data_IF_523436275535
#
_entry.id   IF_523436275535
#
_cell.length_a   1.000
_cell.length_b   1.000
_cell.length_c   1.000
_cell.angle_alpha   90.00
_cell.angle_beta   90.00
_cell.angle_gamma   90.00
#
_symmetry.space_group_name_H-M   'P 1'
#
loop_
_entity.id
_entity.type
_entity.pdbx_description
1 polymer ?
#
# COMPACT_ATOMS: atom_id res chain seq x y z
N UNK A 1 13.51 13.93 7.30
CA UNK A 1 12.84 13.82 8.34
C UNK A 1 11.46 14.80 7.73
N UNK A 2 9.95 14.26 7.54
CA UNK A 2 8.99 14.79 7.54
C UNK A 2 8.25 15.26 9.14
N UNK A 3 7.84 15.89 9.43
CA UNK A 3 6.99 17.08 10.37
C UNK A 3 5.40 17.20 10.21
N UNK A 4 4.26 16.59 9.99
CA UNK A 4 3.02 17.08 10.29
C UNK A 4 2.81 17.12 11.30
N UNK A 5 1.25 17.83 11.55
CA UNK A 5 0.35 18.70 13.07
C UNK A 5 1.25 19.03 14.34
N UNK A 6 2.22 19.24 13.96
CA UNK A 6 3.14 19.56 15.41
C UNK A 6 3.31 18.81 15.76
N UNK A 7 3.34 17.11 15.42
CA UNK A 7 3.78 16.37 15.98
C UNK A 7 5.41 15.58 15.82
N UNK A 8 6.15 15.16 16.28
CA UNK A 8 7.37 14.57 16.43
C UNK A 8 7.84 13.80 14.87
N UNK A 9 8.95 14.50 14.27
CA UNK A 9 9.10 14.61 12.88
C UNK A 9 9.23 12.75 12.67
N UNK A 10 8.86 12.48 11.56
CA UNK A 10 9.19 10.70 11.11
C UNK A 10 9.83 10.65 9.88
N UNK A 11 10.55 9.75 9.45
CA UNK A 11 11.55 9.03 8.65
C UNK A 11 10.78 9.26 7.38
N UNK A 12 10.96 9.66 6.57
CA UNK A 12 10.45 9.83 5.07
C UNK A 12 11.37 8.89 3.62
N UNK A 13 11.39 7.56 3.52
CA UNK A 13 12.05 7.45 2.54
C UNK A 13 11.94 7.41 1.33
N UNK A 14 12.96 7.33 0.44
CA UNK A 14 12.69 7.18 -0.91
C UNK A 14 11.76 5.77 -1.46
N UNK A 15 10.87 6.10 -1.95
CA UNK A 15 9.39 5.35 -2.50
C UNK A 15 8.45 5.47 -1.53
N UNK A 16 8.18 6.04 -0.55
CA UNK A 16 7.44 6.20 0.29
C UNK A 16 6.36 7.91 -0.28
N UNK A 17 5.11 7.69 0.30
CA UNK A 17 4.01 8.90 -0.27
C UNK A 17 3.09 9.18 1.11
N UNK A 18 2.98 10.42 1.11
CA UNK A 18 2.50 11.39 2.20
C UNK A 18 1.01 11.62 1.77
N UNK A 19 0.11 11.19 2.08
CA UNK A 19 -1.29 11.99 1.97
C UNK A 19 -1.14 13.82 2.99
N UNK A 20 -1.05 14.27 3.20
CA UNK A 20 -1.55 15.38 3.78
C UNK A 20 -2.69 16.28 3.35
N UNK A 21 -3.90 16.69 4.55
CA UNK A 21 -4.57 17.14 4.02
C UNK A 21 -5.28 18.68 4.20
N UNK A 22 -5.41 19.17 3.10
CA UNK A 22 -5.59 20.96 2.89
C UNK A 22 -6.00 21.38 4.40
N UNK A 23 -4.68 22.57 4.18
CA UNK A 23 -4.48 23.40 5.05
C UNK A 23 -3.98 22.71 6.56
N UNK A 24 -3.29 21.68 6.29
CA UNK A 24 -1.92 21.06 7.42
C UNK A 24 -0.75 21.79 6.61
N UNK A 25 -0.05 22.58 7.82
CA UNK A 25 1.64 22.61 7.31
C UNK A 25 2.55 21.68 7.40
N UNK A 26 3.20 21.40 6.75
CA UNK A 26 3.96 20.31 6.46
C UNK A 26 5.44 20.73 6.22
N UNK A 27 6.22 20.23 7.24
CA UNK A 27 7.68 20.39 7.05
C UNK A 27 8.55 19.19 6.73
N UNK A 28 9.73 19.60 6.01
CA UNK A 28 10.25 18.42 5.37
C UNK A 28 11.50 18.67 4.91
N UNK A 29 12.17 18.25 5.99
CA UNK A 29 13.82 17.98 6.63
C UNK A 29 14.89 17.02 5.29
N UNK A 30 15.84 17.43 4.91
CA UNK A 30 16.92 16.41 4.38
C UNK A 30 18.39 16.43 4.76
N UNK A 31 18.08 15.91 5.64
CA UNK A 31 19.59 16.33 6.60
C UNK A 31 20.99 15.87 5.41
N UNK A 32 20.74 14.67 4.87
CA UNK A 32 21.34 14.47 3.73
C UNK A 32 21.74 14.65 2.57
N UNK A 33 20.85 15.74 2.32
CA UNK A 33 21.46 16.28 0.85
C UNK A 33 22.54 17.38 0.73
N UNK A 34 22.94 16.93 0.24
CA UNK A 34 24.00 17.85 -0.64
C UNK A 34 23.91 18.26 -2.01
N UNK A 35 24.73 19.52 -2.83
CA UNK A 35 25.22 19.87 -4.17
C UNK A 35 25.35 18.32 -5.05
N UNK A 36 25.93 17.43 -4.56
CA UNK A 36 26.28 16.61 -5.24
C UNK A 36 25.37 15.28 -4.81
N UNK A 37 24.79 15.41 -4.12
CA UNK A 37 23.74 14.21 -3.93
C UNK A 37 22.40 14.74 -3.76
N UNK A 38 21.46 15.42 -4.12
CA UNK A 38 20.61 16.39 -4.18
C UNK A 38 19.26 15.09 -4.09
N UNK A 39 18.38 15.38 -3.07
CA UNK A 39 17.01 14.83 -3.10
C UNK A 39 16.01 15.49 -4.00
N UNK A 40 15.57 14.84 -4.63
CA UNK A 40 14.04 15.03 -5.55
C UNK A 40 12.61 14.51 -4.59
N UNK A 41 11.60 15.59 -4.44
CA UNK A 41 10.58 15.50 -4.14
C UNK A 41 9.63 15.86 -5.07
N UNK A 42 8.90 14.90 -5.08
CA UNK A 42 7.37 15.33 -5.86
C UNK A 42 6.34 15.20 -4.61
N UNK A 43 5.70 16.88 -5.36
CA UNK A 43 4.07 16.99 -4.28
C UNK A 43 2.90 17.20 -5.41
N UNK A 44 2.35 16.48 -5.33
CA UNK A 44 1.10 16.63 -6.22
C UNK A 44 -0.52 17.24 -5.43
N UNK A 45 -0.76 18.26 -6.03
CA UNK A 45 -2.05 19.00 -5.30
C UNK A 45 -3.00 18.36 -5.84
N UNK A 46 -4.06 17.79 -5.08
CA UNK A 46 -5.42 17.66 -5.64
C UNK A 46 -6.56 18.05 -5.21
N UNK A 47 -7.53 18.78 -6.00
CA UNK A 47 -8.23 19.48 -6.15
C UNK A 47 -9.48 18.57 -4.99
N UNK A 48 -9.83 19.56 -3.76
CA UNK A 48 -10.80 18.43 -3.17
C UNK A 48 -12.26 17.75 -3.76
N UNK A 49 -12.71 18.50 -4.86
CA UNK A 49 -13.91 18.07 -5.74
C UNK A 49 -13.33 17.12 -6.52
N UNK A 50 -12.61 16.79 -7.06
CA UNK A 50 -11.88 15.35 -7.59
C UNK A 50 -11.95 14.17 -6.44
N UNK A 51 -11.08 14.36 -5.22
CA UNK A 51 -11.62 13.74 -4.80
C UNK A 51 -12.72 13.21 -3.96
N UNK A 52 -13.52 14.27 -3.94
CA UNK A 52 -14.89 13.84 -3.44
C UNK A 52 -15.88 12.95 -4.54
N UNK A 53 -16.03 13.56 -5.60
CA UNK A 53 -16.43 12.66 -7.10
C UNK A 53 -16.09 11.58 -7.07
N UNK A 54 -14.56 11.56 -6.91
CA UNK A 54 -14.39 10.13 -7.07
C UNK A 54 -14.36 8.81 -5.95
N UNK A 55 -14.84 9.32 -4.77
CA UNK A 55 -15.02 8.77 -3.89
C UNK A 55 -16.81 8.37 -3.64
N UNK A 56 -17.20 9.74 -4.04
CA UNK A 56 -18.79 9.38 -4.42
C UNK A 56 -19.13 7.74 -5.46
N UNK A 57 -18.16 8.47 -6.74
CA UNK A 57 -18.43 7.06 -8.02
C UNK A 57 -18.49 5.48 -7.27
N UNK A 58 -17.13 5.32 -6.22
CA UNK A 58 -16.91 4.34 -5.51
C UNK A 58 -18.24 3.62 -4.57
N UNK A 59 -18.18 4.77 -3.78
CA UNK A 59 -20.13 4.40 -3.07
C UNK A 59 -20.95 4.06 -3.64
N UNK A 60 -21.18 4.62 -5.01
CA UNK A 60 -22.12 4.65 -5.53
C UNK A 60 -22.09 3.84 -6.53
N UNK A 61 -20.87 3.13 -6.71
CA UNK A 61 -20.77 1.81 -8.04
C UNK A 61 -20.58 0.49 -7.08
N UNK A 62 -19.94 0.49 -6.34
CA UNK A 62 -19.60 -0.26 -4.81
C UNK A 62 -20.15 -0.24 -3.65
N UNK A 63 -20.88 -0.18 -3.39
CA UNK A 63 -21.94 0.15 -2.03
C UNK A 63 -21.38 -1.31 -1.25
N UNK A 64 -21.26 -0.44 -0.34
CA UNK A 64 -21.21 -1.95 1.29
C UNK A 64 -22.44 -1.94 2.11
N UNK A 65 -23.02 -3.60 2.46
CA UNK A 65 -23.72 -3.82 3.12
C UNK A 65 -23.72 -3.02 4.34
N UNK A 66 -25.02 -2.65 4.61
CA UNK A 66 -25.14 -1.84 6.15
C UNK A 66 -24.29 -0.51 6.27
N UNK A 67 -23.18 -0.33 5.19
CA UNK A 67 -22.27 0.92 5.51
C UNK A 67 -22.42 2.27 4.85
N UNK A 68 -22.98 3.41 5.13
CA UNK A 68 -23.06 4.58 4.32
C UNK A 68 -21.29 5.24 4.38
N UNK A 69 -21.01 5.53 2.64
CA UNK A 69 -19.69 6.05 2.62
C UNK A 69 -18.50 5.15 3.11
N UNK A 70 -18.68 4.19 2.62
CA UNK A 70 -17.44 2.74 2.80
C UNK A 70 -16.11 3.29 2.44
N UNK A 71 -15.61 3.54 0.93
CA UNK A 71 -15.03 4.45 0.36
C UNK A 71 -14.45 5.77 0.74
N UNK A 72 -13.48 5.84 1.45
CA UNK A 72 -13.69 7.43 2.02
C UNK A 72 -12.12 7.27 2.05
N UNK A 73 -11.08 8.49 2.02
CA UNK A 73 -10.00 8.56 2.48
C UNK A 73 -10.03 8.94 3.85
N UNK A 74 -8.71 8.26 4.46
CA UNK A 74 -8.44 7.68 6.08
C UNK A 74 -7.07 8.87 6.38
N UNK A 75 -7.59 9.85 7.12
CA UNK A 75 -6.47 10.92 7.29
C UNK A 75 -5.86 10.60 8.41
N UNK A 76 -6.23 9.17 9.17
CA UNK A 76 -5.18 8.43 9.93
C UNK A 76 -3.94 7.67 9.48
N UNK A 77 -4.31 7.42 8.41
CA UNK A 77 -3.25 6.45 7.48
C UNK A 77 -2.43 7.03 6.38
N UNK A 78 -2.43 8.51 6.96
CA UNK A 78 -1.73 9.64 5.45
C UNK A 78 -0.19 8.51 5.37
N UNK A 79 0.16 8.01 5.47
CA UNK A 79 1.77 7.35 5.01
C UNK A 79 1.26 5.88 4.57
N UNK A 80 2.28 5.68 2.86
CA UNK A 80 2.30 4.10 2.69
C UNK A 80 3.22 4.37 1.62
N UNK A 81 3.69 3.06 1.50
CA UNK A 81 4.91 2.38 0.56
C UNK A 81 4.30 2.48 -1.12
N UNK A 82 5.06 3.14 -1.45
CA UNK A 82 5.05 2.90 -3.23
C UNK A 82 5.48 1.60 -3.70
N UNK A 83 4.25 1.32 -4.43
CA UNK A 83 4.48 0.22 -4.98
C UNK A 83 4.93 0.24 -6.21
N UNK A 84 5.18 -0.57 -7.04
CA UNK A 84 5.70 -0.72 -8.47
C UNK A 84 5.02 0.41 -9.31
N UNK A 85 3.76 -0.30 -9.15
CA UNK A 85 1.67 0.15 -9.73
C UNK A 85 1.80 1.54 -9.76
N UNK A 86 2.00 1.82 -8.12
CA UNK A 86 2.16 3.52 -7.99
C UNK A 86 2.87 4.54 -8.42
N UNK A 87 4.39 3.77 -8.33
CA UNK A 87 5.13 4.76 -8.84
C UNK A 87 4.98 5.29 -10.33
N UNK A 88 4.34 3.70 -11.34
CA UNK A 88 4.44 4.45 -12.79
C UNK A 88 3.12 4.64 -12.78
N UNK A 89 2.54 4.81 -12.06
CA UNK A 89 0.98 5.75 -12.90
C UNK A 89 1.74 7.22 -12.05
N UNK A 90 2.42 7.48 -10.80
CA UNK A 90 2.94 9.04 -10.65
C UNK A 90 3.50 9.07 -12.06
N UNK A 91 4.42 8.24 -12.25
CA UNK A 91 5.33 8.78 -13.90
C UNK A 91 4.10 9.24 -14.67
N UNK A 92 3.42 8.29 -14.86
CA UNK A 92 2.32 8.63 -16.23
C UNK A 92 2.17 9.89 -15.70
N UNK A 93 1.36 10.35 -14.71
CA UNK A 93 0.89 11.38 -14.83
C UNK A 93 1.70 12.92 -15.34
N UNK A 94 3.01 12.24 -14.40
CA UNK A 94 4.35 13.41 -14.48
C UNK A 94 4.22 13.47 -16.37
N UNK A 95 4.49 12.42 -16.98
CA UNK A 95 4.88 12.36 -18.35
C UNK A 95 3.52 13.26 -18.93
N UNK A 96 2.17 12.85 -18.63
CA UNK A 96 1.22 13.67 -19.36
C UNK A 96 1.49 14.75 -19.26
N UNK A 97 1.12 15.53 -17.82
CA UNK A 97 1.44 16.38 -17.64
C UNK A 97 2.53 17.34 -18.41
N UNK A 98 3.45 17.03 -18.50
CA UNK A 98 4.94 17.49 -19.28
C UNK A 98 4.76 17.46 -20.90
N UNK A 99 3.31 16.94 -21.81
CA UNK A 99 3.33 16.39 -22.70
C UNK A 99 2.42 18.00 -23.67
N UNK A 100 2.68 17.81 -24.47
CA UNK A 100 1.74 18.73 -25.52
C UNK A 100 0.95 18.45 -26.51
N UNK A 101 -0.03 17.14 -25.66
CA UNK A 101 -1.16 16.15 -26.26
C UNK A 101 -2.17 17.62 -26.17
N UNK A 102 -3.41 17.67 -27.14
CA UNK A 102 -4.25 17.95 -26.73
C UNK A 102 -5.34 17.72 -25.62
N UNK A 103 -5.47 16.44 -25.59
CA UNK A 103 -5.48 15.44 -24.33
C UNK A 103 -5.27 15.26 -23.14
N UNK A 104 -4.43 16.60 -23.31
CA UNK A 104 -3.47 16.26 -22.04
C UNK A 104 -4.13 16.56 -20.26
N UNK A 105 -5.02 17.31 -20.63
CA UNK A 105 -6.28 17.32 -19.39
C UNK A 105 -7.33 16.32 -19.02
N UNK A 106 -7.47 16.09 -19.75
CA UNK A 106 -8.29 15.00 -20.01
C UNK A 106 -7.55 13.41 -19.00
N UNK A 107 -6.75 13.07 -19.84
CA UNK A 107 -5.83 11.96 -19.65
C UNK A 107 -5.19 11.81 -18.26
N UNK A 108 -4.57 12.99 -17.82
CA UNK A 108 -4.06 13.91 -16.44
C UNK A 108 -5.64 13.57 -15.66
N UNK A 109 -6.41 13.47 -15.54
CA UNK A 109 -7.60 13.43 -14.97
C UNK A 109 -8.07 12.03 -14.65
N UNK A 110 -8.29 11.59 -15.91
CA UNK A 110 -8.45 10.03 -15.89
C UNK A 110 -7.12 9.10 -15.00
N UNK A 111 -5.85 9.55 -15.14
CA UNK A 111 -5.08 8.95 -14.01
C UNK A 111 -4.91 9.29 -12.97
N UNK A 112 -5.35 10.26 -12.76
CA UNK A 112 -5.58 10.84 -11.40
C UNK A 112 -6.29 10.22 -10.86
N UNK A 113 -7.89 10.14 -10.72
CA UNK A 113 -8.82 9.24 -10.54
C UNK A 113 -8.23 7.87 -10.59
N UNK A 114 -7.81 7.06 -11.28
CA UNK A 114 -6.89 5.55 -10.82
C UNK A 114 -5.91 5.88 -9.99
N UNK A 115 -5.50 7.11 -10.07
CA UNK A 115 -4.64 7.18 -8.37
C UNK A 115 -5.06 7.19 -6.97
N UNK A 116 -6.26 8.00 -7.08
CA UNK A 116 -7.25 8.21 -6.11
C UNK A 116 -7.62 7.21 -5.64
N UNK A 117 -8.63 5.83 -6.73
CA UNK A 117 -8.78 4.82 -6.47
C UNK A 117 -7.85 3.41 -5.94
N UNK A 118 -6.90 3.78 -6.92
CA UNK A 118 -5.55 2.98 -5.78
C UNK A 118 -4.87 3.48 -4.33
N UNK A 119 -5.22 4.60 -4.11
CA UNK A 119 -4.36 4.75 -2.56
C UNK A 119 -6.06 4.59 -1.75
N UNK A 120 -7.24 4.74 -1.92
CA UNK A 120 -8.45 4.07 -0.90
C UNK A 120 -8.60 2.80 -0.65
N UNK A 121 -7.97 1.98 -2.14
CA UNK A 121 -7.54 0.76 -1.72
C UNK A 121 -6.70 0.08 -1.15
N UNK A 122 -5.34 1.08 -1.33
CA UNK A 122 -4.12 0.53 -0.41
C UNK A 122 -4.63 0.78 1.31
N UNK A 123 -5.47 2.03 1.96
CA UNK A 123 -5.93 2.70 2.94
C UNK A 123 -6.68 1.68 3.34
N UNK A 124 -7.74 1.02 2.68
CA UNK A 124 -9.01 -0.04 2.99
C UNK A 124 -8.07 -1.16 3.43
N UNK A 125 -7.23 -1.70 2.84
CA UNK A 125 -6.31 -2.73 2.78
C UNK A 125 -5.55 -2.96 4.29
N UNK A 126 -4.68 -1.58 4.66
CA UNK A 126 -4.14 -0.78 5.80
C UNK A 126 -5.27 -0.53 7.23
N UNK A 127 -6.64 -0.58 6.98
CA UNK A 127 -7.16 -0.25 8.04
C UNK A 127 -7.66 -1.64 8.48
N UNK A 128 -8.02 -2.64 7.40
CA UNK A 128 -8.09 -4.09 7.99
C UNK A 128 -6.74 -4.55 8.59
N UNK A 129 -5.83 -4.36 8.61
CA UNK A 129 -4.36 -4.95 8.92
C UNK A 129 -3.98 -4.08 10.40
N UNK A 130 -3.91 -2.68 10.44
CA UNK A 130 -4.01 -2.33 11.57
C UNK A 130 -4.96 -2.21 13.05
N UNK A 131 -6.24 -2.03 12.22
CA UNK A 131 -7.35 -2.37 13.67
C UNK A 131 -7.70 -3.83 13.28
N UNK A 132 -8.16 -4.13 14.58
CA UNK A 132 -9.38 -4.94 14.28
C UNK A 132 -10.64 -4.06 14.66
N UNK A 133 -10.61 -3.09 13.29
CA UNK A 133 -11.75 -2.33 12.93
C UNK A 133 -12.59 -2.70 12.53
N UNK A 134 -13.86 -3.18 12.48
CA UNK A 134 -15.11 -3.39 12.04
C UNK A 134 -15.03 -3.45 10.57
N UNK A 135 -14.47 -4.23 9.88
CA UNK A 135 -15.41 -4.77 8.71
C UNK A 135 -16.60 -5.40 8.92
N UNK A 136 -17.51 -4.55 8.92
CA UNK A 136 -18.68 -4.91 9.11
C UNK A 136 -19.36 -6.79 8.68
N UNK A 137 -18.59 -7.46 8.42
CA UNK A 137 -18.60 -8.39 7.69
C UNK A 137 -17.82 -9.25 8.47
N UNK A 138 -18.30 -10.28 9.68
CA UNK A 138 -17.66 -11.31 10.51
C UNK A 138 -17.13 -11.99 9.58
N UNK A 139 -17.67 -12.58 8.45
CA UNK A 139 -16.99 -13.84 7.64
C UNK A 139 -15.89 -13.24 7.22
N UNK A 140 -15.68 -12.13 6.38
CA UNK A 140 -14.54 -11.52 5.88
C UNK A 140 -13.29 -11.73 7.42
N UNK A 141 -13.75 -11.16 8.12
CA UNK A 141 -13.25 -11.20 9.64
C UNK A 141 -12.88 -12.43 10.00
N UNK A 142 -13.09 -12.90 9.70
CA UNK A 142 -12.70 -14.67 9.82
C UNK A 142 -12.10 -15.26 8.86
N UNK A 143 -12.02 -15.14 7.87
CA UNK A 143 -11.28 -15.21 6.50
C UNK A 143 -9.72 -14.84 7.10
N UNK A 144 -9.66 -13.57 6.91
CA UNK A 144 -8.40 -12.97 7.45
C UNK A 144 -7.81 -13.66 8.35
N UNK A 145 -8.27 -13.75 9.33
CA UNK A 145 -7.99 -14.70 10.62
C UNK A 145 -7.22 -15.89 9.95
N UNK A 146 -8.26 -16.58 9.72
CA UNK A 146 -7.84 -17.96 8.86
C UNK A 146 -6.29 -18.12 8.39
N UNK A 147 -6.30 -16.65 7.28
CA UNK A 147 -5.35 -16.52 6.08
C UNK A 147 -3.66 -16.27 7.37
N UNK A 148 -4.18 -15.67 8.29
CA UNK A 148 -2.98 -14.49 8.57
C UNK A 148 -2.55 -16.18 10.10
N UNK A 149 -3.27 -16.64 10.82
CA UNK A 149 -2.99 -17.96 11.44
C UNK A 149 -2.03 -18.97 10.79
N UNK A 150 -2.11 -18.88 8.85
CA UNK A 150 -1.10 -19.80 8.46
C UNK A 150 -0.45 -19.21 7.57
N UNK A 151 -0.14 -18.11 7.72
CA UNK A 151 0.81 -17.10 6.67
C UNK A 151 1.34 -17.36 6.41
N UNK A 152 2.51 -18.46 7.46
CA UNK A 152 4.12 -19.10 7.46
C UNK A 152 3.99 -19.96 6.36
N UNK A 153 2.67 -21.05 6.22
CA UNK A 153 2.95 -21.98 5.85
C UNK A 153 2.08 -22.17 3.93
N UNK A 154 1.93 -23.22 3.28
CA UNK A 154 1.27 -22.82 2.35
C UNK A 154 0.18 -23.12 2.57
N UNK A 155 -0.46 -21.43 1.85
CA UNK A 155 -2.01 -21.47 1.98
C UNK A 155 -2.40 -22.41 0.84
N UNK A 156 -3.44 -22.98 1.06
CA UNK A 156 -4.62 -23.41 -0.41
C UNK A 156 -6.01 -22.45 0.48
N UNK A 157 -5.95 -21.48 -1.00
CA UNK A 157 -7.42 -21.13 -0.65
C UNK A 157 -8.71 -22.08 -0.48
N UNK A 158 -8.68 -23.50 -1.20
CA UNK A 158 -9.57 -23.85 -1.29
C UNK A 158 -10.08 -24.59 0.07
N UNK A 159 -8.72 -25.27 1.08
CA UNK A 159 -8.94 -24.81 2.56
C UNK A 159 -9.85 -24.01 3.44
N UNK A 160 -9.29 -22.59 3.06
CA UNK A 160 -9.24 -21.46 3.59
C UNK A 160 -11.05 -21.41 3.55
N UNK A 161 -11.17 -21.43 1.99
CA UNK A 161 -12.64 -21.46 1.99
C UNK A 161 -13.77 -22.47 2.62
N UNK A 162 -13.22 -23.62 2.49
CA UNK A 162 -13.96 -24.83 3.13
C UNK A 162 -14.00 -24.14 4.74
N UNK A 163 -12.91 -24.11 5.56
CA UNK A 163 -13.14 -23.57 6.83
C UNK A 163 -13.71 -22.49 6.99
N UNK A 164 -14.25 -21.43 6.38
CA UNK A 164 -15.15 -20.27 6.48
C UNK A 164 -16.44 -20.58 6.16
N UNK A 165 -17.26 -22.00 5.50
CA UNK A 165 -18.30 -22.87 4.93
C UNK A 165 -18.59 -22.07 3.46
N UNK A 166 -17.07 -21.21 3.06
CA UNK A 166 -17.64 -20.98 1.44
C UNK A 166 -17.28 -22.05 0.47
N UNK A 167 -17.43 -21.44 -0.57
CA UNK A 167 -16.84 -22.27 -2.00
C UNK A 167 -16.08 -21.12 -2.43
N UNK A 168 -15.03 -21.72 -3.27
CA UNK A 168 -13.64 -20.81 -3.57
C UNK A 168 -14.14 -18.90 -4.44
N UNK A 169 -15.48 -19.49 -5.26
CA UNK A 169 -16.16 -18.12 -6.30
C UNK A 169 -16.70 -17.66 -5.20
N UNK A 170 -17.09 -18.13 -4.26
CA UNK A 170 -17.63 -16.94 -2.94
C UNK A 170 -16.57 -16.57 -2.00
N UNK A 171 -15.63 -16.61 -1.61
CA UNK A 171 -14.09 -16.28 -1.04
C UNK A 171 -13.72 -15.44 -2.33
N UNK A 172 -13.68 -15.82 -3.47
CA UNK A 172 -13.36 -14.51 -4.89
C UNK A 172 -14.20 -13.75 -4.32
N UNK A 173 -15.37 -13.32 -4.55
CA UNK A 173 -16.44 -12.46 -4.25
C UNK A 173 -16.18 -11.81 -3.27
N UNK A 174 -16.36 -12.07 -2.30
CA UNK A 174 -16.20 -11.55 -0.84
C UNK A 174 -14.88 -10.97 -1.02
N UNK A 175 -13.79 -11.21 -0.94
CA UNK A 175 -12.76 -10.27 -1.31
C UNK A 175 -12.44 -8.88 -1.97
N UNK A 176 -12.97 -9.40 -3.24
CA UNK A 176 -13.55 -8.39 -4.73
C UNK A 176 -14.28 -7.40 -3.72
N UNK A 177 -15.31 -7.63 -3.12
CA UNK A 177 -16.71 -6.95 -3.35
C UNK A 177 -16.08 -5.79 -2.04
N UNK A 178 -15.30 -6.43 -0.60
CA UNK A 178 -15.33 -5.57 0.65
C UNK A 178 -13.64 -5.33 0.55
N UNK A 179 -12.72 -5.61 -0.07
CA UNK A 179 -11.49 -5.51 -0.26
C UNK A 179 -10.92 -4.78 -1.66
N UNK A 180 -11.72 -5.03 -2.53
CA UNK A 180 -11.44 -4.82 -4.15
C UNK A 180 -10.21 -5.43 -4.27
N UNK A 181 -9.08 -6.40 -3.73
CA UNK A 181 -8.42 -7.11 -4.64
C UNK A 181 -8.99 -8.74 -4.67
N UNK A 182 -8.31 -9.92 -4.94
CA UNK A 182 -8.35 -11.11 -4.56
C UNK A 182 -7.52 -11.38 -3.74
N UNK A 183 -8.66 -12.54 -3.09
CA UNK A 183 -7.76 -12.97 -2.15
C UNK A 183 -6.34 -13.94 -1.99
N UNK A 184 -5.83 -13.88 -3.49
CA UNK A 184 -4.55 -14.55 -3.49
C UNK A 184 -3.78 -13.49 -3.30
N UNK A 185 -3.93 -12.02 -4.09
CA UNK A 185 -2.83 -10.99 -3.77
C UNK A 185 -2.77 -10.48 -2.19
N UNK A 186 -4.35 -10.77 -1.33
CA UNK A 186 -4.07 -10.05 -0.28
C UNK A 186 -3.11 -11.21 0.79
N UNK A 187 -3.09 -12.37 0.53
CA UNK A 187 -1.85 -13.28 0.62
C UNK A 187 -0.65 -13.14 0.58
N UNK A 188 -0.62 -12.18 -0.56
CA UNK A 188 0.79 -12.02 -1.16
C UNK A 188 1.29 -10.64 -0.37
N UNK A 189 0.41 -9.71 0.04
CA UNK A 189 0.64 -8.66 0.59
C UNK A 189 0.72 -8.50 2.29
N UNK A 190 0.12 -9.95 2.52
CA UNK A 190 0.76 -10.08 4.36
C UNK A 190 2.04 -10.57 4.28
N UNK A 191 2.20 -11.82 2.87
CA UNK A 191 3.70 -12.67 3.47
C UNK A 191 4.80 -11.18 3.17
N UNK A 192 4.32 -10.48 2.17
CA UNK A 192 5.91 -9.47 2.22
C UNK A 192 5.26 -8.26 3.46
N UNK A 193 4.42 -8.08 4.07
CA UNK A 193 4.06 -7.59 5.55
C UNK A 193 5.35 -8.44 6.42
N UNK A 194 4.75 -9.24 6.32
CA UNK A 194 5.63 -10.79 7.48
C UNK A 194 7.49 -10.36 6.84
N UNK A 195 7.91 -10.35 5.83
CA UNK A 195 8.82 -10.43 4.68
C UNK A 195 9.70 -8.65 5.40
N UNK A 196 8.99 -7.97 5.49
CA UNK A 196 9.24 -6.44 5.59
C UNK A 196 10.32 -6.63 7.08
N UNK A 197 9.54 -7.07 8.53
CA UNK A 197 9.33 -7.53 9.71
C UNK A 197 10.34 -8.20 9.75
N UNK A 198 11.35 -9.35 9.18
CA UNK A 198 12.52 -10.05 9.02
C UNK A 198 13.57 -9.39 8.49
N UNK A 199 13.04 -8.25 7.39
CA UNK A 199 14.21 -7.71 7.08
C UNK A 199 15.13 -6.61 7.41
N UNK A 200 13.78 -6.41 8.96
CA UNK A 200 14.48 -5.40 9.85
C UNK A 200 16.27 -5.98 10.28
N UNK A 201 15.95 -7.66 10.29
CA UNK A 201 17.53 -7.76 11.39
C UNK A 201 18.73 -7.91 9.82
N UNK A 202 19.18 -7.31 10.27
CA UNK A 202 20.58 -7.05 9.33
C UNK A 202 21.17 -8.60 8.83
N UNK A 203 21.35 -9.35 9.98
CA UNK A 203 21.96 -10.78 9.76
C UNK A 203 21.20 -12.02 8.99
N UNK A 204 19.89 -11.62 8.90
CA UNK A 204 19.31 -12.68 8.05
C UNK A 204 19.59 -12.67 6.51
N UNK A 205 19.55 -13.85 5.87
CA UNK A 205 19.92 -14.01 4.74
C UNK A 205 18.41 -13.78 3.88
N UNK A 206 17.99 -13.23 2.18
CA UNK A 206 17.06 -12.55 1.78
C UNK A 206 16.29 -14.42 1.68
N UNK A 207 17.17 -15.38 1.25
CA UNK A 207 16.42 -16.70 1.46
C UNK A 207 15.75 -17.02 2.25
N UNK A 208 16.28 -17.03 3.33
CA UNK A 208 15.66 -17.19 4.66
C UNK A 208 14.50 -16.46 4.93
N UNK A 209 14.67 -15.57 4.70
CA UNK A 209 13.40 -14.31 5.00
C UNK A 209 12.42 -14.68 4.21
N UNK A 210 12.37 -15.51 2.57
CA UNK A 210 11.41 -15.63 1.90
C UNK A 210 10.57 -16.96 2.68
N UNK A 211 11.42 -17.55 3.23
CA UNK A 211 10.88 -19.00 3.62
C UNK A 211 10.12 -18.38 4.89
N UNK A 212 10.56 -17.78 6.04
CA UNK A 212 10.15 -17.59 7.07
C UNK A 212 9.07 -16.74 7.09
N UNK A 213 8.83 -15.92 5.60
CA UNK A 213 7.41 -15.16 5.71
C UNK A 213 6.51 -16.19 4.52
N UNK A 214 6.84 -17.26 3.86
CA UNK A 214 5.69 -18.42 4.13
C UNK A 214 5.86 -18.81 2.04
N UNK A 215 7.08 -18.21 1.67
CA UNK A 215 7.72 -18.04 0.19
C UNK A 215 7.90 -19.50 0.19
N UNK A 216 7.51 -20.21 -0.68
CA UNK A 216 8.22 -21.91 -1.27
C UNK A 216 9.68 -21.78 -2.15
N UNK A 217 9.67 -20.49 -3.44
CA UNK A 217 10.34 -19.98 -4.06
C UNK A 217 11.12 -18.83 -3.82
N UNK A 218 12.06 -18.79 -3.41
CA UNK A 218 13.22 -17.41 -2.88
C UNK A 218 13.23 -16.45 -4.36
N UNK A 219 13.01 -17.21 -5.43
CA UNK A 219 13.27 -15.93 -6.61
C UNK A 219 11.82 -15.37 -7.02
N UNK A 220 10.56 -16.01 -6.71
CA UNK A 220 9.08 -15.80 -6.65
C UNK A 220 8.88 -14.89 -6.12
N UNK A 221 9.44 -15.09 -4.63
CA UNK A 221 9.61 -14.29 -3.69
C UNK A 221 10.11 -12.65 -3.78
N UNK A 222 11.84 -12.45 -4.00
CA UNK A 222 12.26 -11.56 -4.93
C UNK A 222 11.59 -10.99 -6.30
N UNK A 223 10.91 -11.45 -7.22
CA UNK A 223 10.03 -10.76 -8.20
C UNK A 223 8.79 -10.01 -7.37
N UNK A 224 8.34 -10.86 -6.50
CA UNK A 224 6.94 -9.90 -5.99
C UNK A 224 7.27 -9.02 -5.26
N UNK A 225 8.26 -9.13 -4.10
CA UNK A 225 8.47 -8.03 -3.27
C UNK A 225 9.14 -7.10 -4.13
N UNK A 226 10.14 -7.19 -5.38
CA UNK A 226 10.41 -5.71 -5.92
C UNK A 226 8.70 -5.40 -6.79
N UNK A 227 7.59 -5.78 -7.31
CA UNK A 227 6.72 -6.10 -7.57
C UNK A 227 6.15 -4.73 -6.89
N UNK A 228 5.79 -5.30 -5.48
CA UNK A 228 5.07 -4.61 -4.67
C UNK A 228 5.55 -3.42 -3.95
N UNK A 229 7.17 -3.91 -3.92
CA UNK A 229 7.67 -2.30 -2.75
C UNK A 229 8.30 -1.64 -3.71
N UNK A 230 8.75 -1.89 -5.55
CA UNK A 230 9.53 -0.76 -6.25
C UNK A 230 10.52 -1.26 -6.23
N UNK A 231 11.90 -2.15 -4.90
CA UNK A 231 13.14 -2.20 -4.69
C UNK A 231 13.10 -3.81 -4.61
N UNK A 232 14.39 -4.29 -4.32
CA UNK A 232 14.28 -5.79 -4.21
C UNK A 232 14.54 -5.87 -2.94
N UNK A 233 14.29 -7.26 -2.68
CA UNK A 233 14.24 -7.30 -0.73
C UNK A 233 15.88 -6.95 0.17
N UNK A 234 16.79 -6.78 -1.02
CA UNK A 234 18.35 -6.65 -0.59
C UNK A 234 18.43 -5.43 -0.25
N UNK A 235 17.91 -4.31 -1.44
CA UNK A 235 18.37 -3.35 -1.30
C UNK A 235 17.22 -2.38 -0.13
N UNK A 236 15.81 -3.10 0.28
CA UNK A 236 14.67 -3.02 1.16
C UNK A 236 16.07 -3.18 2.48
N UNK A 237 16.61 -4.08 2.80
CA UNK A 237 17.37 -4.77 3.58
C UNK A 237 18.22 -3.43 4.42
N UNK A 238 19.25 -2.68 3.01
CA UNK A 238 20.51 -2.37 3.29
C UNK A 238 20.15 -0.55 3.24
N UNK A 239 18.70 -0.45 2.86
CA UNK A 239 18.03 0.89 3.40
C UNK A 239 17.49 0.86 4.97
N UNK A 240 17.14 0.07 5.68
CA UNK A 240 16.64 -0.32 6.99
C UNK A 240 18.18 0.25 7.30
N UNK A 241 19.35 -0.74 7.01
CA UNK A 241 20.69 -0.38 8.15
C UNK A 241 20.85 1.27 7.67
N UNK A 242 21.29 1.91 6.86
CA UNK A 242 21.65 2.85 6.65
C UNK A 242 21.35 4.00 7.55
N UNK A 243 19.80 3.83 7.74
CA UNK A 243 19.25 4.21 8.97
C UNK A 243 19.05 4.31 10.24
N UNK A 244 19.30 3.29 10.65
CA UNK A 244 20.12 2.75 12.17
C UNK A 244 21.70 3.12 12.10
N UNK A 245 22.01 3.17 11.44
CA UNK A 245 23.96 3.73 12.17
C UNK A 245 23.74 5.25 11.83
N UNK A 246 22.92 6.14 11.63
CA UNK A 246 22.52 7.48 11.67
C UNK A 246 22.25 8.11 13.35
N UNK A 247 22.11 7.44 14.21
CA UNK A 247 21.25 8.01 15.02
C UNK A 247 22.33 7.77 16.51
N UNK A 248 23.78 7.72 16.24
CA UNK A 248 24.74 7.94 16.92
C UNK A 248 25.83 8.82 16.73
#
# INVERSE_FOLDING_TARGET
>A
VMHLFDKDGFDYLPGESVIVPSNVEMKIDFPEATFNNPTQCLALAIDNKKITDTLQFLNEKYPQQGVTNFWQLNEANFYFDNNAEMANLINKIITICQSTSIFKDTLADLSLQELLVKIVQLQTLKGVREKNTKINNPLLNHVVALIRDNIKNKIELKQIARNAGLSTSSLYRLFKNEMGISPVEFVILEKIKLAKQYLSNKDIYIKNVSYEAGFEDSNYFIRLFKHYEGITPKQYQQLLLKNSDSVF
#
